data_IF_330523642503
#
_entry.id   IF_330523642503
#
_cell.length_a   1.000
_cell.length_b   1.000
_cell.length_c   1.000
_cell.angle_alpha   90.00
_cell.angle_beta   90.00
_cell.angle_gamma   90.00
#
_symmetry.space_group_name_H-M   'P 1'
#
loop_
_entity.id
_entity.type
_entity.pdbx_description
1 polymer ?
#
# COMPACT_ATOMS: atom_id res chain seq x y z
N UNK A 1 -42.62 54.99 -52.07
CA UNK A 1 -43.78 55.20 -51.08
C UNK A 1 -43.70 53.98 -50.29
N UNK A 2 -44.28 54.34 -49.17
CA UNK A 2 -44.50 53.24 -48.10
C UNK A 2 -45.75 52.60 -48.30
N UNK A 3 -46.42 51.91 -47.52
CA UNK A 3 -46.61 51.76 -45.94
C UNK A 3 -46.41 50.41 -45.13
N UNK A 4 -46.70 50.62 -43.98
CA UNK A 4 -46.11 50.45 -42.82
C UNK A 4 -47.35 49.22 -42.15
N UNK A 5 -47.32 48.42 -41.48
CA UNK A 5 -48.13 48.53 -40.13
C UNK A 5 -47.23 47.62 -38.69
N UNK A 6 -47.23 48.70 -37.88
CA UNK A 6 -47.89 49.00 -36.68
C UNK A 6 -47.54 47.39 -35.82
N UNK A 7 -46.95 47.09 -35.14
CA UNK A 7 -46.86 47.48 -33.45
C UNK A 7 -47.56 46.18 -32.78
N UNK A 8 -46.93 45.78 -32.16
CA UNK A 8 -47.21 44.60 -31.08
C UNK A 8 -46.27 44.13 -29.89
N UNK A 9 -46.21 45.58 -28.89
CA UNK A 9 -46.17 44.89 -27.67
C UNK A 9 -46.19 43.68 -26.86
N UNK A 10 -45.40 42.37 -26.45
CA UNK A 10 -45.34 41.97 -25.29
C UNK A 10 -43.91 41.84 -24.72
N UNK A 11 -44.29 42.33 -23.46
CA UNK A 11 -43.33 42.17 -22.45
C UNK A 11 -43.04 41.09 -21.17
N UNK A 12 -41.85 40.45 -21.62
CA UNK A 12 -41.94 39.37 -20.92
C UNK A 12 -40.64 39.31 -20.06
N UNK A 13 -40.36 40.10 -18.79
CA UNK A 13 -39.73 39.58 -17.95
C UNK A 13 -38.24 38.81 -17.83
N UNK A 14 -37.65 39.68 -17.92
CA UNK A 14 -35.78 39.72 -17.50
C UNK A 14 -35.48 38.24 -16.65
N UNK A 15 -34.89 37.39 -16.63
CA UNK A 15 -34.72 36.18 -16.11
C UNK A 15 -33.04 36.55 -15.57
N UNK A 16 -32.52 36.72 -14.62
CA UNK A 16 -31.37 37.32 -14.70
C UNK A 16 -30.34 36.05 -14.53
N UNK A 17 -30.23 35.83 -15.35
CA UNK A 17 -29.10 34.58 -15.25
C UNK A 17 -27.43 34.94 -14.49
N UNK A 18 -27.59 34.98 -13.23
CA UNK A 18 -26.13 35.26 -12.56
C UNK A 18 -25.25 34.26 -13.08
N UNK A 19 -24.05 34.58 -13.25
CA UNK A 19 -22.94 33.36 -13.82
C UNK A 19 -22.47 32.90 -12.88
N UNK A 20 -22.20 32.03 -12.45
CA UNK A 20 -21.79 31.20 -11.42
C UNK A 20 -20.16 31.14 -11.11
N UNK A 21 -19.53 31.62 -10.07
CA UNK A 21 -17.79 31.83 -9.73
C UNK A 21 -17.40 30.25 -9.74
N UNK A 22 -16.84 29.79 -11.12
CA UNK A 22 -15.70 28.19 -10.85
C UNK A 22 -14.89 28.57 -9.64
N UNK A 23 -15.47 28.79 -8.61
CA UNK A 23 -14.15 27.86 -7.91
C UNK A 23 -12.87 27.29 -8.39
N UNK A 24 -11.95 27.81 -8.97
CA UNK A 24 -10.89 27.42 -8.75
C UNK A 24 -10.21 26.27 -7.49
N UNK A 25 -10.30 24.83 -7.86
CA UNK A 25 -9.94 24.38 -6.58
C UNK A 25 -8.19 23.59 -6.65
N UNK A 26 -8.08 24.86 -6.35
CA UNK A 26 -6.15 24.39 -6.12
C UNK A 26 -5.39 22.97 -5.89
N UNK A 27 -5.10 22.45 -6.46
CA UNK A 27 -4.88 20.85 -5.91
C UNK A 27 -3.77 21.25 -4.88
N UNK A 28 -4.13 20.71 -3.63
CA UNK A 28 -3.48 21.12 -2.36
C UNK A 28 -1.81 19.89 -2.62
N UNK A 29 -0.96 20.52 -3.07
CA UNK A 29 0.42 19.58 -3.29
C UNK A 29 0.60 19.80 -1.81
N UNK A 30 -0.09 18.32 -1.52
CA UNK A 30 0.80 17.81 -0.15
C UNK A 30 2.08 17.68 -0.35
N UNK A 31 2.77 18.29 0.83
CA UNK A 31 4.45 18.07 0.48
C UNK A 31 4.69 16.90 0.99
N UNK A 32 5.52 16.07 0.47
CA UNK A 32 5.83 14.81 0.78
C UNK A 32 7.03 15.15 1.04
N UNK A 33 7.30 14.38 2.54
CA UNK A 33 8.56 15.45 3.17
C UNK A 33 10.17 14.15 3.25
N UNK A 34 10.66 14.59 1.72
CA UNK A 34 11.61 14.06 1.34
C UNK A 34 12.80 13.94 2.13
N UNK A 35 12.83 12.74 2.92
CA UNK A 35 14.25 12.35 3.65
C UNK A 35 15.43 13.16 2.63
N UNK A 36 16.11 14.61 3.09
CA UNK A 36 16.75 15.19 1.76
C UNK A 36 18.08 14.13 2.08
N UNK A 37 18.37 13.52 2.94
CA UNK A 37 19.97 12.79 3.17
C UNK A 37 20.40 11.75 2.35
N UNK A 38 19.34 11.16 1.82
CA UNK A 38 19.59 10.10 0.39
C UNK A 38 19.68 9.63 -0.74
N UNK A 39 18.50 10.81 -1.14
CA UNK A 39 17.95 10.67 -2.32
C UNK A 39 18.69 10.88 -3.79
N UNK A 40 19.11 9.62 -3.95
CA UNK A 40 19.84 9.75 -5.25
C UNK A 40 19.52 10.78 -6.43
N UNK A 41 20.46 11.51 -7.32
CA UNK A 41 20.11 12.32 -7.82
C UNK A 41 18.88 11.60 -9.08
N UNK A 42 18.25 12.80 -9.71
CA UNK A 42 17.14 11.93 -10.38
C UNK A 42 17.88 10.97 -11.82
N UNK A 43 17.40 10.38 -12.72
CA UNK A 43 18.29 9.24 -13.61
C UNK A 43 19.10 10.62 -14.85
N UNK A 44 18.04 11.48 -15.07
CA UNK A 44 18.96 12.46 -16.13
C UNK A 44 19.79 13.06 -15.68
N UNK A 45 20.16 13.64 -14.35
CA UNK A 45 21.02 14.32 -13.40
C UNK A 45 22.41 13.61 -13.35
N UNK A 46 21.84 12.37 -13.03
CA UNK A 46 23.13 11.11 -13.39
C UNK A 46 24.03 11.03 -14.55
N UNK A 47 23.09 10.75 -15.67
CA UNK A 47 23.29 10.93 -17.24
C UNK A 47 23.94 12.35 -17.92
N UNK A 48 23.42 13.79 -17.44
CA UNK A 48 24.26 14.52 -17.70
C UNK A 48 25.40 14.75 -17.57
N UNK A 49 26.15 14.69 -15.64
CA UNK A 49 27.22 14.15 -14.99
C UNK A 49 27.97 13.33 -15.25
N UNK A 50 27.39 12.01 -16.33
CA UNK A 50 28.46 10.95 -16.64
C UNK A 50 29.29 11.83 -17.83
N UNK A 51 28.01 11.96 -18.78
CA UNK A 51 28.27 12.37 -20.16
C UNK A 51 29.42 14.06 -19.77
N UNK A 52 29.32 14.95 -18.77
CA UNK A 52 30.11 16.21 -18.53
C UNK A 52 31.80 14.94 -17.85
N UNK A 53 31.30 14.08 -16.96
CA UNK A 53 33.12 13.81 -16.68
C UNK A 53 33.66 12.84 -18.01
N UNK A 54 33.01 12.51 -19.05
CA UNK A 54 33.30 11.68 -20.14
C UNK A 54 33.93 12.26 -20.72
N UNK A 55 33.08 14.02 -20.89
CA UNK A 55 33.46 14.71 -21.79
C UNK A 55 35.05 15.52 -21.18
N UNK A 56 35.36 15.74 -19.93
CA UNK A 56 36.34 15.85 -18.90
C UNK A 56 37.33 14.99 -19.40
N UNK A 57 37.26 14.18 -19.36
CA UNK A 57 38.37 12.66 -19.70
C UNK A 57 38.69 12.31 -21.29
N UNK A 58 37.91 12.91 -22.14
CA UNK A 58 38.34 13.22 -23.61
C UNK A 58 39.68 14.36 -23.57
N UNK A 59 39.25 15.52 -22.75
CA UNK A 59 40.46 16.29 -22.79
C UNK A 59 41.98 15.82 -23.06
N UNK A 60 42.84 16.62 -23.97
CA UNK A 60 44.02 15.90 -24.10
C UNK A 60 45.38 16.53 -22.79
N UNK A 61 44.87 17.44 -22.57
CA UNK A 61 45.77 18.57 -21.21
C UNK A 61 45.11 18.40 -19.87
N UNK A 62 45.05 17.38 -19.13
CA UNK A 62 44.34 17.27 -17.98
C UNK A 62 45.23 17.00 -16.95
N UNK A 63 45.36 17.33 -15.94
CA UNK A 63 46.59 17.24 -14.73
C UNK A 63 46.07 15.73 -14.30
N UNK A 64 47.22 14.80 -13.96
CA UNK A 64 47.29 13.77 -13.58
C UNK A 64 46.47 13.27 -12.66
N UNK A 65 46.06 14.21 -11.17
CA UNK A 65 45.85 13.71 -9.96
C UNK A 65 43.64 14.08 -10.28
N UNK A 66 43.66 14.94 -11.30
CA UNK A 66 42.09 15.61 -11.87
C UNK A 66 42.12 14.18 -12.93
N UNK A 67 43.25 13.44 -13.05
CA UNK A 67 42.49 12.52 -13.85
C UNK A 67 41.45 10.95 -12.93
N UNK A 68 42.52 11.14 -12.08
CA UNK A 68 41.84 9.84 -11.21
C UNK A 68 41.16 10.12 -10.74
N UNK A 69 40.74 11.64 -9.95
CA UNK A 69 39.85 12.01 -9.35
C UNK A 69 38.38 11.73 -10.53
N UNK A 70 38.56 11.88 -11.40
CA UNK A 70 37.42 12.03 -12.44
C UNK A 70 37.48 10.93 -12.76
N UNK A 71 38.24 9.66 -12.87
CA UNK A 71 37.60 8.21 -12.97
C UNK A 71 37.33 7.53 -12.00
N UNK A 72 37.03 7.94 -10.68
CA UNK A 72 36.72 8.12 -9.75
C UNK A 72 35.59 8.29 -9.39
N UNK A 73 35.44 9.54 -9.90
CA UNK A 73 33.97 10.00 -10.18
C UNK A 73 32.80 9.61 -10.56
N UNK A 74 33.52 8.59 -11.95
CA UNK A 74 32.60 8.38 -13.47
C UNK A 74 32.51 6.58 -12.72
N UNK A 75 33.58 5.97 -11.95
CA UNK A 75 32.68 4.61 -11.69
C UNK A 75 31.73 4.65 -10.47
N UNK A 76 32.13 5.98 -9.51
CA UNK A 76 30.88 6.33 -8.79
C UNK A 76 29.72 6.75 -9.36
N UNK A 77 29.71 7.77 -10.09
CA UNK A 77 27.88 7.98 -11.24
C UNK A 77 27.76 7.00 -11.61
N UNK A 78 28.36 5.48 -12.54
CA UNK A 78 28.50 4.34 -12.60
C UNK A 78 26.77 3.84 -12.35
N UNK A 79 27.60 3.13 -10.88
CA UNK A 79 26.97 2.99 -9.94
C UNK A 79 25.57 3.48 -9.45
N UNK A 80 25.96 4.82 -9.00
CA UNK A 80 24.31 5.39 -8.80
C UNK A 80 23.78 5.21 -9.76
N UNK A 81 23.87 5.53 -11.45
CA UNK A 81 22.99 4.75 -12.96
C UNK A 81 22.13 3.83 -12.67
N UNK A 82 22.81 2.52 -11.74
CA UNK A 82 22.23 1.11 -11.88
C UNK A 82 21.70 1.35 -10.89
N UNK A 83 21.73 1.81 -9.65
CA UNK A 83 20.83 1.83 -8.50
C UNK A 83 19.78 2.42 -8.63
N UNK A 84 19.94 3.38 -9.86
CA UNK A 84 18.52 4.63 -10.01
C UNK A 84 18.14 4.05 -11.00
N UNK A 85 18.41 3.23 -11.79
CA UNK A 85 17.43 2.18 -13.04
C UNK A 85 16.85 0.98 -12.05
N UNK A 86 17.95 0.68 -11.54
CA UNK A 86 17.07 -0.81 -10.39
C UNK A 86 16.05 -0.21 -9.80
N UNK A 87 15.79 1.01 -8.98
CA UNK A 87 15.30 1.56 -8.33
C UNK A 87 13.70 1.92 -9.07
N UNK A 88 14.02 2.30 -10.37
CA UNK A 88 12.64 2.94 -11.03
C UNK A 88 12.23 1.30 -11.88
N UNK A 89 13.04 0.62 -11.88
CA UNK A 89 12.16 -1.18 -12.43
C UNK A 89 11.74 -1.55 -11.42
N UNK A 90 11.96 -1.45 -9.94
CA UNK A 90 10.93 -1.82 -8.51
C UNK A 90 9.95 -1.21 -8.45
N UNK A 91 10.06 0.22 -9.06
CA UNK A 91 8.64 1.03 -8.79
C UNK A 91 7.74 0.80 -9.49
N UNK A 92 8.00 0.58 -11.00
CA UNK A 92 7.34 0.18 -11.91
C UNK A 92 6.46 -1.27 -12.15
N UNK A 93 7.03 -1.94 -11.30
CA UNK A 93 6.70 -3.44 -10.50
C UNK A 93 5.76 -3.61 -9.85
N UNK A 94 5.89 -2.62 -8.91
CA UNK A 94 5.48 -2.16 -7.66
C UNK A 94 3.85 -1.78 -8.15
N UNK A 95 3.90 -0.61 -9.13
CA UNK A 95 2.76 -0.17 -9.20
C UNK A 95 1.81 -1.13 -9.98
N UNK A 96 2.93 -1.92 -11.45
CA UNK A 96 2.20 -2.86 -12.02
C UNK A 96 1.27 -4.04 -11.56
N UNK A 97 2.40 -4.92 -10.45
CA UNK A 97 1.65 -5.66 -9.88
C UNK A 97 1.03 -5.34 -8.57
N UNK A 98 0.68 -4.13 -8.10
CA UNK A 98 -0.17 -4.18 -6.64
C UNK A 98 -0.97 -4.83 -6.23
N UNK A 99 -2.16 -4.65 -7.78
CA UNK A 99 -3.84 -4.91 -7.21
C UNK A 99 -3.87 -6.65 -7.18
N UNK A 100 -2.81 -7.30 -8.69
CA UNK A 100 -2.28 -8.39 -8.20
C UNK A 100 -2.08 -9.02 -6.93
N UNK A 101 -1.34 -8.46 -6.54
CA UNK A 101 -0.19 -9.17 -4.95
C UNK A 101 -1.49 -8.23 -3.90
N UNK A 102 -2.04 -7.81 -4.19
CA UNK A 102 -3.03 -7.06 -3.07
C UNK A 102 -4.60 -8.37 -3.19
N UNK A 103 -4.83 -8.48 -4.09
CA UNK A 103 -6.20 -9.42 -4.30
C UNK A 103 -5.46 -11.10 -3.73
N UNK A 104 -4.17 -11.85 -4.05
CA UNK A 104 -3.86 -12.56 -4.10
C UNK A 104 -3.34 -12.71 -2.18
N UNK A 105 -3.36 -11.66 -1.66
CA UNK A 105 -2.89 -11.66 -0.21
C UNK A 105 -4.10 -11.68 0.62
N UNK A 106 -5.29 -10.90 0.01
CA UNK A 106 -6.36 -10.91 0.22
C UNK A 106 -7.03 -12.14 0.45
N UNK A 107 -6.82 -13.08 -0.62
CA UNK A 107 -7.37 -14.57 -1.11
C UNK A 107 -6.73 -15.67 0.02
N UNK A 108 -5.36 -15.71 0.30
CA UNK A 108 -4.32 -15.84 1.49
C UNK A 108 -4.47 -16.24 2.39
N UNK A 109 -5.26 -14.79 2.86
CA UNK A 109 -5.42 -14.45 4.47
C UNK A 109 -6.76 -14.93 4.51
N UNK A 110 -8.15 -14.95 3.84
CA UNK A 110 -9.10 -15.52 4.04
C UNK A 110 -8.77 -17.34 4.24
N UNK A 111 -8.48 -17.66 3.41
CA UNK A 111 -8.08 -19.10 3.15
C UNK A 111 -7.00 -19.92 4.17
N UNK A 112 -6.35 -19.11 4.87
CA UNK A 112 -5.50 -19.13 6.20
C UNK A 112 -6.57 -19.28 7.21
N UNK A 113 -7.36 -18.07 7.63
CA UNK A 113 -8.20 -17.60 8.23
C UNK A 113 -9.50 -18.81 8.13
N UNK A 114 -9.81 -19.69 7.32
CA UNK A 114 -10.78 -20.52 7.09
C UNK A 114 -10.12 -21.87 7.78
N UNK A 115 -8.98 -22.21 7.31
CA UNK A 115 -8.22 -23.74 7.57
C UNK A 115 -8.04 -23.30 9.33
N UNK A 116 -7.86 -22.63 9.92
CA UNK A 116 -7.38 -21.98 10.94
C UNK A 116 -8.61 -22.44 12.00
N UNK A 117 -9.68 -21.91 11.28
CA UNK A 117 -11.21 -22.25 12.38
C UNK A 117 -11.49 -23.67 11.53
N UNK A 118 -11.06 -24.27 10.54
CA UNK A 118 -11.94 -25.86 10.54
C UNK A 118 -10.67 -26.71 10.98
N UNK A 119 -9.51 -26.55 11.58
CA UNK A 119 -8.51 -27.05 12.52
C UNK A 119 -8.98 -27.06 13.70
N UNK A 120 -9.82 -25.89 14.16
CA UNK A 120 -10.83 -26.06 15.48
C UNK A 120 -11.24 -27.21 15.34
N UNK A 121 -12.32 -26.97 14.90
CA UNK A 121 -13.41 -28.52 14.96
C UNK A 121 -13.13 -29.73 14.00
N UNK A 122 -11.69 -29.95 13.48
CA UNK A 122 -11.18 -31.42 12.97
C UNK A 122 -10.61 -32.06 14.32
N UNK A 123 -10.88 -33.05 14.29
CA UNK A 123 -9.66 -34.08 14.88
C UNK A 123 -9.07 -35.32 14.27
N UNK A 124 -8.17 -35.79 14.89
CA UNK A 124 -7.17 -37.15 14.41
C UNK A 124 -7.06 -36.99 12.58
N UNK A 125 -6.88 -37.26 11.72
CA UNK A 125 -5.79 -37.31 10.56
C UNK A 125 -6.36 -36.36 9.60
N UNK A 126 -7.52 -36.02 10.07
CA UNK A 126 -7.98 -34.76 9.14
C UNK A 126 -7.38 -33.21 9.77
N UNK A 127 -6.85 -32.90 11.00
CA UNK A 127 -6.26 -32.30 11.55
C UNK A 127 -4.78 -32.11 11.01
N UNK A 128 -4.27 -33.11 10.82
CA UNK A 128 -2.74 -33.45 10.43
C UNK A 128 -2.45 -32.77 9.16
N UNK A 129 -3.31 -33.25 7.97
CA UNK A 129 -3.84 -33.20 6.90
C UNK A 129 -4.38 -31.56 6.41
N UNK A 130 -4.80 -30.58 7.53
CA UNK A 130 -5.42 -29.53 7.67
C UNK A 130 -4.01 -28.68 7.88
N UNK A 131 -3.16 -28.96 9.16
CA UNK A 131 -2.09 -28.38 9.46
C UNK A 131 -1.08 -28.25 8.24
N UNK A 132 -0.84 -29.53 7.55
CA UNK A 132 -0.01 -29.05 6.30
C UNK A 132 -0.47 -28.26 5.24
N UNK A 133 -1.44 -27.63 5.01
CA UNK A 133 -2.25 -27.41 3.85
C UNK A 133 -1.94 -25.53 4.57
N UNK A 134 -2.20 -25.74 5.61
CA UNK A 134 -1.86 -24.25 6.89
C UNK A 134 -0.53 -23.93 6.44
N UNK A 135 0.26 -24.41 6.75
CA UNK A 135 2.14 -24.34 5.89
C UNK A 135 2.18 -24.17 4.55
N UNK A 136 1.33 -24.97 3.59
CA UNK A 136 1.55 -24.28 2.62
C UNK A 136 1.06 -22.64 2.04
N UNK A 137 -0.09 -22.86 2.59
CA UNK A 137 -0.44 -21.49 2.67
C UNK A 137 -0.15 -20.09 2.97
N UNK A 138 0.92 -20.88 4.25
CA UNK A 138 1.78 -19.04 4.72
C UNK A 138 2.96 -18.95 3.90
N UNK A 139 3.31 -20.37 3.35
CA UNK A 139 4.42 -20.13 2.57
C UNK A 139 4.13 -19.14 1.51
N UNK A 140 2.68 -19.65 0.61
CA UNK A 140 2.10 -18.62 -0.35
C UNK A 140 2.20 -17.18 0.01
N UNK A 141 1.64 -17.16 1.27
CA UNK A 141 1.52 -15.75 1.54
C UNK A 141 2.81 -14.70 1.95
N UNK A 142 3.90 -15.52 2.32
CA UNK A 142 5.26 -15.35 2.29
C UNK A 142 6.07 -15.04 0.75
N UNK A 143 5.33 -15.78 0.17
CA UNK A 143 6.13 -15.75 -1.70
C UNK A 143 5.06 -14.48 -2.24
N UNK A 144 4.04 -14.23 -1.66
CA UNK A 144 3.52 -12.85 -2.26
C UNK A 144 4.25 -11.57 -1.29
N UNK A 145 4.44 -11.71 -0.37
CA UNK A 145 5.00 -10.47 0.37
C UNK A 145 6.56 -10.28 0.24
N UNK A 146 7.03 -10.93 0.07
CA UNK A 146 8.61 -11.08 -0.27
C UNK A 146 9.44 -11.11 -1.09
N UNK A 147 8.27 -11.56 -2.64
CA UNK A 147 8.82 -11.92 -3.70
C UNK A 147 9.79 -10.87 -4.37
N UNK A 148 10.63 -11.06 -4.93
CA UNK A 148 11.63 -10.28 -5.32
C UNK A 148 11.47 -8.97 -6.24
N UNK A 149 11.61 -7.61 -5.11
CA UNK A 149 10.83 -6.32 -6.74
C UNK A 149 11.25 -6.34 -7.82
N UNK A 150 13.00 -6.54 -7.99
CA UNK A 150 13.36 -6.33 -9.33
C UNK A 150 13.12 -7.52 -10.28
N UNK A 151 12.06 -8.25 -10.11
CA UNK A 151 11.53 -9.51 -10.93
C UNK A 151 10.37 -9.14 -11.22
N UNK A 152 9.92 -9.66 -12.63
CA UNK A 152 8.35 -9.91 -13.08
C UNK A 152 7.56 -10.83 -11.83
N UNK A 153 6.16 -10.35 -11.30
CA UNK A 153 5.70 -11.81 -10.46
C UNK A 153 5.11 -12.05 -11.18
N UNK A 154 4.77 -13.34 -10.42
CA UNK A 154 4.21 -14.97 -11.07
C UNK A 154 2.94 -15.20 -10.44
N UNK A 155 2.03 -15.05 -10.60
CA UNK A 155 0.55 -15.13 -9.63
C UNK A 155 0.60 -16.39 -9.38
N UNK A 156 -0.03 -16.88 -8.31
CA UNK A 156 -0.16 -17.85 -7.73
C UNK A 156 -1.72 -18.33 -8.35
N UNK A 157 -2.55 -17.90 -8.21
CA UNK A 157 -4.06 -17.95 -8.63
C UNK A 157 -4.11 -17.41 -10.24
N UNK A 158 -4.64 -18.26 -11.25
CA UNK A 158 -5.06 -17.55 -12.57
C UNK A 158 -5.95 -16.50 -12.32
N UNK A 159 -6.14 -15.98 -13.13
CA UNK A 159 -6.80 -14.48 -13.28
C UNK A 159 -8.28 -15.30 -13.47
N UNK A 160 -9.55 -15.66 -12.40
CA UNK A 160 -10.93 -15.83 -12.54
C UNK A 160 -10.62 -15.01 -13.95
N UNK A 161 -11.59 -15.79 -14.90
CA UNK A 161 -11.80 -15.44 -16.48
C UNK A 161 -13.21 -14.23 -16.32
N UNK A 162 -12.44 -12.96 -16.05
CA UNK A 162 -13.36 -11.64 -15.70
C UNK A 162 -12.40 -11.15 -17.20
N UNK A 163 -13.00 -10.75 -18.13
CA UNK A 163 -12.23 -10.10 -19.59
C UNK A 163 -11.98 -8.81 -19.23
N UNK A 164 -10.61 -8.94 -18.05
CA UNK A 164 -10.06 -7.50 -17.91
C UNK A 164 -9.12 -7.80 -19.19
N UNK A 165 -8.76 -6.90 -20.16
CA UNK A 165 -7.38 -7.22 -21.00
C UNK A 165 -5.71 -6.98 -19.93
N UNK A 166 -5.83 -7.96 -19.35
CA UNK A 166 -4.21 -7.82 -18.92
C UNK A 166 -3.42 -8.74 -19.49
N UNK A 167 -2.78 -8.78 -20.53
CA UNK A 167 -1.61 -9.61 -21.08
C UNK A 167 -2.04 -10.79 -20.35
N UNK A 168 -2.11 -12.07 -21.15
CA UNK A 168 -2.51 -13.10 -20.45
C UNK A 168 -0.97 -13.32 -19.66
N UNK A 169 -0.90 -13.83 -18.93
CA UNK A 169 0.24 -14.40 -17.84
C UNK A 169 0.72 -15.50 -18.22
N UNK A 170 1.08 -15.47 -19.02
CA UNK A 170 1.67 -16.57 -19.71
C UNK A 170 2.36 -17.73 -18.27
N UNK A 171 1.32 -18.68 -18.38
CA UNK A 171 2.07 -19.59 -17.73
C UNK A 171 2.96 -20.75 -18.81
N UNK A 172 4.04 -19.90 -18.74
CA UNK A 172 5.27 -21.07 -19.70
C UNK A 172 5.53 -22.48 -18.33
N UNK A 173 6.19 -22.73 -18.57
CA UNK A 173 7.08 -23.77 -18.27
C UNK A 173 7.98 -22.89 -17.44
N UNK A 174 8.55 -22.11 -17.84
CA UNK A 174 9.55 -21.19 -17.49
C UNK A 174 9.38 -20.73 -16.02
N UNK A 175 7.83 -19.88 -15.80
CA UNK A 175 7.31 -18.90 -15.12
C UNK A 175 6.94 -20.30 -13.79
N UNK A 176 6.83 -21.46 -13.94
CA UNK A 176 6.25 -21.97 -13.28
C UNK A 176 7.36 -22.35 -12.16
N UNK A 177 8.64 -22.95 -12.76
CA UNK A 177 10.05 -23.35 -12.78
C UNK A 177 11.01 -21.91 -11.49
N UNK A 178 10.21 -20.68 -11.91
CA UNK A 178 10.63 -19.58 -11.58
C UNK A 178 9.81 -19.43 -10.14
N UNK A 179 8.49 -19.57 -9.79
CA UNK A 179 7.33 -19.84 -8.90
C UNK A 179 8.13 -21.20 -7.57
N UNK A 180 8.62 -22.01 -8.38
CA UNK A 180 8.89 -23.42 -7.42
C UNK A 180 10.67 -23.08 -6.77
N UNK A 181 10.58 -22.65 -7.68
CA UNK A 181 12.35 -21.58 -6.77
C UNK A 181 12.36 -20.98 -5.83
N UNK A 182 11.57 -20.01 -5.95
CA UNK A 182 10.89 -18.58 -5.12
C UNK A 182 10.21 -19.24 -3.89
N UNK A 183 9.04 -20.03 -4.44
CA UNK A 183 8.96 -21.08 -2.94
C UNK A 183 9.74 -21.58 -1.83
N UNK A 184 10.70 -22.39 -2.78
CA UNK A 184 11.60 -23.00 -2.51
C UNK A 184 12.48 -22.19 -1.20
N UNK A 185 13.17 -20.77 -1.88
CA UNK A 185 14.30 -20.34 -1.22
C UNK A 185 12.63 -19.37 0.01
N UNK A 186 11.86 -19.24 0.00
CA UNK A 186 10.80 -18.57 0.91
C UNK A 186 10.81 -19.89 1.80
N UNK A 187 10.79 -21.38 1.85
CA UNK A 187 10.48 -22.40 3.00
C UNK A 187 11.66 -22.46 3.46
N UNK A 188 13.02 -21.83 3.19
CA UNK A 188 14.23 -22.46 3.46
C UNK A 188 14.18 -20.70 4.57
N UNK A 189 14.22 -19.48 3.91
CA UNK A 189 14.15 -18.81 4.71
C UNK A 189 13.18 -18.55 5.60
N UNK A 190 11.69 -19.06 6.11
CA UNK A 190 11.29 -19.43 7.23
C UNK A 190 11.49 -20.50 8.12
N UNK A 191 12.33 -21.39 7.69
CA UNK A 191 13.47 -22.30 8.27
C UNK A 191 14.31 -21.87 9.21
N UNK A 192 15.01 -21.11 8.78
CA UNK A 192 16.15 -20.30 8.88
C UNK A 192 15.87 -19.52 10.01
N UNK A 193 14.02 -18.93 9.88
CA UNK A 193 13.99 -18.07 10.83
C UNK A 193 13.91 -16.15 10.38
N UNK A 194 14.42 -16.15 8.99
CA UNK A 194 14.57 -14.93 8.57
C UNK A 194 13.28 -14.39 8.22
N UNK A 195 12.34 -15.09 8.07
CA UNK A 195 10.91 -15.06 7.50
C UNK A 195 9.80 -15.44 8.59
N UNK A 196 8.84 -15.04 9.00
CA UNK A 196 8.02 -15.18 9.79
C UNK A 196 7.19 -16.43 9.62
N UNK A 197 7.29 -17.18 9.90
CA UNK A 197 6.00 -18.54 10.32
C UNK A 197 4.58 -18.18 10.29
N UNK A 198 4.42 -17.05 10.92
CA UNK A 198 3.08 -16.98 11.05
C UNK A 198 3.10 -15.28 10.48
N UNK A 199 2.79 -15.13 8.90
CA UNK A 199 2.60 -13.73 8.23
C UNK A 199 1.26 -13.51 8.55
N UNK A 200 0.20 -14.14 8.85
CA UNK A 200 -1.34 -13.62 9.17
C UNK A 200 -1.27 -12.81 10.18
N UNK A 201 -0.45 -12.75 11.27
CA UNK A 201 -0.49 -12.20 12.70
C UNK A 201 0.37 -10.96 12.99
N UNK A 202 1.70 -11.08 12.28
CA UNK A 202 2.10 -9.47 11.48
C UNK A 202 1.53 -8.78 10.77
N UNK A 203 0.93 -9.26 9.99
CA UNK A 203 -0.21 -8.60 9.01
C UNK A 203 -1.54 -8.17 9.85
N UNK A 204 -2.28 -8.55 10.90
CA UNK A 204 -3.31 -7.95 11.31
C UNK A 204 -2.80 -6.97 12.58
N UNK A 205 -1.72 -7.12 13.16
CA UNK A 205 -0.70 -6.40 14.20
C UNK A 205 -0.55 -5.51 13.79
N UNK A 206 -0.31 -5.12 12.32
CA UNK A 206 0.62 -3.81 11.63
C UNK A 206 -0.69 -3.00 11.37
N UNK A 207 -2.10 -3.39 11.33
CA UNK A 207 -3.04 -2.32 10.69
C UNK A 207 -3.40 -1.52 12.22
N UNK A 208 -2.79 -1.91 13.37
CA UNK A 208 -3.37 -0.63 14.36
C UNK A 208 -2.28 -0.27 14.82
N UNK A 209 -0.75 -1.03 15.00
CA UNK A 209 0.36 -0.53 15.54
C UNK A 209 1.52 -0.25 14.28
N UNK A 210 2.04 1.03 14.59
CA UNK A 210 3.39 1.49 14.27
C UNK A 210 3.42 2.64 12.72
N UNK A 211 3.24 3.73 13.32
CA UNK A 211 3.84 5.29 12.86
C UNK A 211 4.40 5.33 14.32
N UNK A 212 5.16 4.41 14.90
CA UNK A 212 6.10 4.67 16.41
C UNK A 212 7.06 3.95 15.94
N UNK A 213 8.41 4.93 15.10
CA UNK A 213 9.65 4.60 15.45
C UNK A 213 10.36 5.17 16.86
N UNK A 214 10.76 3.78 17.76
CA UNK A 214 11.35 4.44 18.80
C UNK A 214 12.69 4.77 18.79
N UNK A 215 12.51 6.46 18.94
CA UNK A 215 13.99 6.95 18.56
C UNK A 215 14.79 6.40 19.40
N UNK A 216 16.13 6.60 18.90
CA UNK A 216 17.58 6.70 18.95
C UNK A 216 17.77 6.83 21.06
N UNK A 217 18.37 5.90 21.26
CA UNK A 217 19.49 5.96 22.33
C UNK A 217 19.75 7.46 22.61
N UNK A 218 19.61 7.86 23.48
CA UNK A 218 20.13 8.84 24.37
C UNK A 218 21.35 8.60 24.69
N UNK A 219 22.82 9.00 24.23
CA UNK A 219 24.21 8.88 24.63
C UNK A 219 24.27 10.10 25.71
N UNK A 220 24.13 9.92 26.88
CA UNK A 220 24.79 10.84 28.37
C UNK A 220 26.36 10.88 28.54
N UNK A 221 26.55 11.85 28.13
CA UNK A 221 28.18 12.76 28.35
C UNK A 221 27.93 14.02 28.43
N UNK A 222 27.78 15.05 29.61
CA UNK A 222 28.80 16.06 29.72
C UNK A 222 28.09 17.50 30.49
N UNK A 223 28.50 16.99 31.79
CA UNK A 223 28.30 18.72 32.88
C UNK A 223 28.84 19.54 32.48
N UNK A 224 28.15 20.85 32.33
CA UNK A 224 28.72 21.93 33.04
C UNK A 224 27.15 22.78 33.83
N UNK A 225 27.60 23.39 34.72
CA UNK A 225 27.09 24.50 35.63
C UNK A 225 26.86 25.50 35.07
N UNK A 226 25.70 26.35 35.46
CA UNK A 226 25.95 27.70 35.73
C UNK A 226 23.97 28.18 36.15
N UNK A 227 23.20 28.48 37.39
CA UNK A 227 23.13 29.77 38.49
C UNK A 227 21.44 29.85 37.53
N UNK A 228 20.64 29.81 38.84
CA UNK A 228 19.87 30.93 39.60
C UNK A 228 18.59 31.91 38.39
N UNK A 229 17.30 31.42 38.80
CA UNK A 229 16.90 32.59 38.54
C UNK A 229 15.42 32.03 38.97
N UNK A 230 14.23 32.32 40.48
CA UNK A 230 13.04 32.34 40.84
C UNK A 230 12.19 31.84 39.61
N UNK A 231 10.85 31.62 39.81
CA UNK A 231 9.63 32.43 39.87
C UNK A 231 8.25 31.13 39.53
N UNK A 232 7.93 31.61 41.06
CA UNK A 232 6.41 30.25 40.80
C UNK A 232 5.34 30.38 40.48
N UNK A 233 4.63 29.68 40.02
CA UNK A 233 3.23 29.82 40.11
C UNK A 233 2.73 27.73 39.76
N UNK A 234 1.94 27.02 40.82
CA UNK A 234 1.38 26.33 40.26
C UNK A 234 -0.22 26.38 40.04
N UNK A 235 -0.60 25.37 38.70
CA UNK A 235 -2.01 25.76 38.31
C UNK A 235 -2.00 24.15 37.65
N UNK A 236 -2.56 23.56 38.30
CA UNK A 236 -3.59 22.35 38.27
C UNK A 236 -4.48 22.41 36.60
N UNK A 237 -4.35 21.97 35.56
CA UNK A 237 -5.49 21.68 34.95
C UNK A 237 -6.18 20.56 34.55
N UNK A 238 -6.82 19.86 34.95
CA UNK A 238 -7.76 19.03 35.13
C UNK A 238 -8.32 18.79 33.69
N UNK A 239 -8.17 17.54 33.22
CA UNK A 239 -8.94 16.92 31.55
C UNK A 239 -10.22 16.96 31.99
N UNK A 240 -10.79 17.89 30.93
CA UNK A 240 -12.58 17.66 30.44
C UNK A 240 -12.74 16.73 29.13
N UNK A 241 -13.70 16.21 29.85
CA UNK A 241 -13.74 14.82 28.40
C UNK A 241 -15.17 15.95 27.82
N UNK A 242 -14.90 15.88 26.50
CA UNK A 242 -16.23 16.49 25.57
C UNK A 242 -17.17 15.48 25.46
N UNK A 243 -18.16 15.90 26.58
CA UNK A 243 -19.77 14.91 26.38
C UNK A 243 -20.61 15.43 25.20
N UNK A 244 -19.87 15.25 24.11
CA UNK A 244 -20.45 15.80 22.64
C UNK A 244 -21.83 14.62 22.23
N UNK A 245 -22.19 13.58 22.83
CA UNK A 245 -22.98 13.04 22.89
C UNK A 245 -24.61 12.99 23.49
N UNK A 246 -25.00 14.46 24.02
CA UNK A 246 -26.09 14.15 24.87
C UNK A 246 -27.15 13.10 24.18
N UNK A 247 -27.82 11.98 25.23
CA UNK A 247 -29.22 11.44 25.44
C UNK A 247 -30.01 12.68 25.43
N UNK A 248 -30.77 12.56 24.68
CA UNK A 248 -32.51 12.59 25.21
C UNK A 248 -33.13 12.42 23.68
N UNK A 249 -33.77 10.89 24.11
CA UNK A 249 -35.36 11.14 23.67
C UNK A 249 -35.95 9.50 24.17
N UNK A 250 -36.08 9.16 25.28
CA UNK A 250 -37.06 7.79 25.76
C UNK A 250 -38.56 8.15 25.13
N UNK A 251 -39.26 7.21 24.42
CA UNK A 251 -39.21 5.69 25.56
C UNK A 251 -40.90 5.15 25.07
N UNK A 252 -41.15 3.91 24.62
CA UNK A 252 -42.67 3.12 24.88
C UNK A 252 -43.16 2.67 23.90
N UNK A 253 -43.36 1.16 23.94
CA UNK A 253 -44.52 0.93 23.08
C UNK A 253 -44.34 -0.14 21.99
N UNK A 254 -44.51 -1.82 23.19
CA UNK A 254 -45.37 -2.59 22.85
C UNK A 254 -46.20 -2.74 21.61
N UNK A 255 -45.54 -3.86 21.42
CA UNK A 255 -47.00 -5.25 21.28
C UNK A 255 -46.07 -6.53 20.16
N UNK A 256 -46.57 -7.82 21.22
CA UNK A 256 -46.87 -8.88 20.75
C UNK A 256 -48.02 -9.15 19.75
N UNK A 257 -47.65 -9.74 19.08
CA UNK A 257 -48.37 -11.03 18.00
C UNK A 257 -48.08 -12.40 17.78
N UNK A 258 -48.48 -13.74 18.44
CA UNK A 258 -48.65 -14.66 17.98
C UNK A 258 -49.18 -14.63 17.35
N UNK A 259 -49.16 -15.47 16.15
CA UNK A 259 -50.59 -16.47 15.72
C UNK A 259 -50.13 -17.38 14.53
N UNK A 260 -50.78 -18.07 14.64
CA UNK A 260 -51.09 -19.93 13.94
C UNK A 260 -50.36 -20.17 12.76
N UNK A 261 -49.83 -21.33 13.17
CA UNK A 261 -50.39 -22.72 12.62
C UNK A 261 -51.02 -22.83 11.12
N UNK A 262 -50.63 -24.50 11.13
CA UNK A 262 -51.61 -25.31 9.66
C UNK A 262 -50.69 -24.91 8.47
N UNK A 263 -50.26 -26.26 8.16
CA UNK A 263 -50.99 -27.58 8.21
C UNK A 263 -50.15 -28.96 7.38
N UNK A 264 -49.83 -30.18 7.84
CA UNK A 264 -49.83 -31.00 7.16
C UNK A 264 -50.42 -31.07 5.36
N UNK A 265 -49.81 -31.41 4.57
CA UNK A 265 -50.17 -32.44 3.80
C UNK A 265 -48.91 -33.68 3.40
N UNK A 266 -49.63 -34.70 3.18
CA UNK A 266 -48.39 -35.86 2.99
C UNK A 266 -48.43 -35.88 0.76
N UNK A 267 -47.73 -37.30 0.16
CA UNK A 267 -47.78 -37.61 -1.06
C UNK A 267 -47.04 -36.72 -2.26
N UNK A 268 -46.70 -37.65 -3.15
CA UNK A 268 -46.39 -38.91 -3.70
C UNK A 268 -45.01 -38.95 -3.80
N UNK A 269 -44.71 -40.74 -3.71
CA UNK A 269 -43.99 -41.31 -4.91
C UNK A 269 -44.34 -41.89 -6.10
N UNK A 270 -44.15 -41.81 -6.88
CA UNK A 270 -44.16 -42.39 -8.11
C UNK A 270 -43.40 -42.47 -9.15
N UNK A 271 -42.66 -43.49 -9.63
CA UNK A 271 -42.23 -44.15 -10.23
C UNK A 271 -40.99 -43.54 -11.24
#
# INVERSE_FOLDING_TARGET
MAPTPVDGSNTGVSSSTRPGLKQNKKKRNHPYVQNAQESLPGVQKIKSSLRQTRRLLAKANIAADVRVETERRLKALEGDLARAEMAKKERTYAVKYHKVKFFERQKLVRKIKQVKRDITSAQGKEKEEMEGVLEGLRVDLNYVLHYPKAKKYISLFPPETREIQVDPISTTSDDNDQRLKVRALIRDQMEYGEISKQPETELEGGSRAAHYTPGHSRKTQGESIRKDAHTSSSAHHVTEGDDFFGEDYSEGGSEASDHDALEMEDSDQDK
#
